data_IF_907272631660
#
_entry.id   IF_907272631660
#
_cell.length_a   1.000
_cell.length_b   1.000
_cell.length_c   1.000
_cell.angle_alpha   90.00
_cell.angle_beta   90.00
_cell.angle_gamma   90.00
#
_symmetry.space_group_name_H-M   'P 1'
#
loop_
_entity.id
_entity.type
_entity.pdbx_description
1 polymer ?
#
# COMPACT_ATOMS: atom_id res chain seq x y z
N UNK A 1 4.56 44.63 26.09
CA UNK A 1 5.01 45.41 25.42
C UNK A 1 6.76 45.22 24.92
N UNK A 2 6.47 45.13 23.48
CA UNK A 2 7.98 44.89 22.74
C UNK A 2 7.51 45.30 21.26
N UNK A 3 8.68 46.24 21.31
CA UNK A 3 8.10 47.40 20.06
C UNK A 3 9.38 46.85 18.66
N UNK A 4 9.16 45.55 18.25
CA UNK A 4 9.72 45.78 17.29
C UNK A 4 8.96 44.82 15.92
N UNK A 5 8.42 46.21 15.57
CA UNK A 5 7.62 46.04 14.32
C UNK A 5 7.77 47.49 13.29
N UNK A 6 9.29 47.98 13.43
CA UNK A 6 9.69 49.19 12.53
C UNK A 6 10.69 48.80 12.11
N UNK A 7 10.42 47.57 10.95
CA UNK A 7 11.72 48.06 9.72
C UNK A 7 11.66 46.90 8.49
N UNK A 8 10.28 47.50 7.80
CA UNK A 8 10.16 46.66 6.57
C UNK A 8 9.79 48.07 5.64
N UNK A 9 10.69 48.30 4.34
CA UNK A 9 10.47 49.12 3.74
C UNK A 9 8.94 48.79 2.83
N UNK A 10 7.96 49.53 2.88
CA UNK A 10 6.99 49.69 1.90
C UNK A 10 7.09 48.85 0.29
N UNK A 11 7.48 48.35 0.01
CA UNK A 11 6.85 47.35 -1.46
C UNK A 11 5.34 48.16 -2.05
N UNK A 12 5.11 48.97 -2.22
CA UNK A 12 4.15 49.63 -3.05
C UNK A 12 4.74 49.04 -4.71
N UNK A 13 4.36 47.59 -5.29
CA UNK A 13 4.21 47.14 -6.03
C UNK A 13 2.89 46.98 -6.28
N UNK A 14 2.68 48.41 -7.40
CA UNK A 14 1.40 48.90 -8.63
C UNK A 14 1.23 47.61 -9.25
N UNK A 15 0.70 46.69 -9.12
CA UNK A 15 -0.07 45.38 -9.69
C UNK A 15 -0.89 45.67 -10.67
N UNK A 16 -0.89 46.75 -11.36
CA UNK A 16 -2.08 47.39 -11.88
C UNK A 16 -1.41 47.24 -13.42
N UNK A 17 -0.50 46.49 -13.65
CA UNK A 17 -0.55 46.49 -15.16
C UNK A 17 -0.21 45.45 -15.62
N UNK A 18 -1.02 44.64 -15.87
CA UNK A 18 -1.12 42.96 -16.86
C UNK A 18 -2.65 42.65 -17.01
N UNK A 19 -3.65 42.75 -17.27
CA UNK A 19 -4.86 42.43 -17.10
C UNK A 19 -6.12 42.99 -18.16
N UNK A 20 -5.64 44.15 -19.40
CA UNK A 20 -6.80 43.83 -19.85
C UNK A 20 -6.90 43.17 -20.86
N UNK A 21 -7.99 42.58 -20.65
CA UNK A 21 -8.15 41.79 -22.29
C UNK A 21 -8.14 42.27 -23.46
N UNK A 22 -7.27 41.95 -24.23
CA UNK A 22 -7.75 42.18 -25.62
C UNK A 22 -8.84 42.29 -25.89
N UNK A 23 -9.22 43.07 -26.55
CA UNK A 23 -10.65 43.29 -26.97
C UNK A 23 -10.10 43.40 -28.66
N UNK A 24 -9.88 42.19 -29.43
CA UNK A 24 -10.16 42.51 -30.51
C UNK A 24 -11.17 43.37 -31.45
N UNK A 25 -10.78 44.30 -32.53
CA UNK A 25 -11.77 45.23 -33.32
C UNK A 25 -13.19 43.98 -33.78
N UNK A 26 -14.01 44.89 -33.67
CA UNK A 26 -15.41 44.03 -34.16
C UNK A 26 -15.55 43.25 -35.29
N UNK A 27 -14.50 43.82 -36.25
CA UNK A 27 -14.50 42.69 -37.81
C UNK A 27 -13.13 41.69 -37.86
N UNK A 28 -12.82 41.30 -37.02
CA UNK A 28 -11.46 40.35 -36.42
C UNK A 28 -12.51 38.65 -35.74
N UNK A 29 -13.92 38.98 -35.56
CA UNK A 29 -14.29 38.21 -34.42
C UNK A 29 -14.72 37.19 -35.64
N UNK A 30 -15.15 37.51 -37.10
CA UNK A 30 -16.33 36.42 -37.55
C UNK A 30 -15.61 34.89 -38.25
N UNK A 31 -14.43 34.93 -38.14
CA UNK A 31 -13.63 33.52 -38.59
C UNK A 31 -12.83 32.84 -37.21
N UNK A 32 -12.74 33.07 -35.57
CA UNK A 32 -12.71 33.00 -35.01
C UNK A 32 -13.29 30.92 -34.66
N UNK A 33 -13.19 29.96 -35.59
CA UNK A 33 -13.28 28.60 -35.29
C UNK A 33 -13.10 28.38 -33.56
N UNK A 34 -13.81 27.98 -32.84
CA UNK A 34 -14.37 28.10 -31.16
C UNK A 34 -13.09 26.77 -31.21
N UNK A 35 -12.10 26.81 -31.05
CA UNK A 35 -10.44 25.78 -30.82
C UNK A 35 -11.49 25.21 -29.60
N UNK A 36 -11.84 23.75 -29.39
CA UNK A 36 -12.42 23.30 -28.59
C UNK A 36 -11.38 22.76 -27.32
N UNK A 37 -11.12 23.92 -26.36
CA UNK A 37 -10.43 23.56 -25.29
C UNK A 37 -10.07 22.09 -25.16
N UNK A 38 -8.52 21.39 -25.35
CA UNK A 38 -8.36 19.90 -24.85
C UNK A 38 -8.74 20.06 -23.84
N UNK A 39 -9.83 18.84 -23.33
CA UNK A 39 -10.71 18.39 -22.43
C UNK A 39 -9.56 17.68 -20.95
N UNK A 40 -8.50 17.22 -21.44
CA UNK A 40 -7.37 17.27 -20.22
C UNK A 40 -6.07 16.85 -21.30
N UNK A 41 -5.06 17.15 -20.87
CA UNK A 41 -3.95 16.14 -21.26
C UNK A 41 -3.43 15.29 -21.10
N UNK A 42 -3.29 13.83 -21.84
CA UNK A 42 -3.15 12.57 -21.70
C UNK A 42 -1.76 12.64 -21.05
N UNK A 43 -1.90 11.74 -20.25
CA UNK A 43 -0.22 11.19 -19.76
C UNK A 43 0.95 11.50 -20.45
N UNK A 44 0.88 10.26 -21.62
CA UNK A 44 1.65 10.46 -22.45
C UNK A 44 2.24 11.66 -22.92
N UNK A 45 1.72 12.58 -23.20
CA UNK A 45 1.89 14.01 -23.82
C UNK A 45 2.23 15.33 -22.67
N UNK A 46 2.11 14.53 -21.42
CA UNK A 46 2.69 15.46 -19.67
C UNK A 46 4.46 15.89 -20.66
N UNK A 47 4.58 17.08 -20.30
CA UNK A 47 6.25 17.38 -20.01
C UNK A 47 6.93 16.35 -19.63
N UNK A 48 8.17 16.24 -19.94
CA UNK A 48 8.96 15.31 -18.74
C UNK A 48 9.38 15.65 -17.36
N UNK A 49 8.86 16.71 -17.05
CA UNK A 49 9.22 17.18 -15.53
C UNK A 49 8.36 16.88 -14.55
N UNK A 50 6.61 16.32 -15.35
CA UNK A 50 5.93 15.93 -14.98
C UNK A 50 6.05 14.82 -14.60
N UNK A 51 6.11 14.39 -15.94
CA UNK A 51 6.28 12.80 -16.16
C UNK A 51 6.94 11.65 -14.68
N UNK A 52 8.52 13.05 -14.65
CA UNK A 52 9.31 12.54 -13.23
C UNK A 52 8.92 12.76 -12.01
N UNK A 53 7.77 14.25 -11.68
CA UNK A 53 7.39 14.11 -10.52
C UNK A 53 6.52 13.02 -10.54
N UNK A 54 5.57 12.85 -11.61
CA UNK A 54 4.33 11.56 -11.32
C UNK A 54 5.29 9.93 -10.96
N UNK A 55 6.28 9.50 -11.82
CA UNK A 55 6.89 8.56 -11.43
C UNK A 55 7.37 8.74 -10.51
N UNK A 56 8.38 9.44 -9.68
CA UNK A 56 8.67 9.51 -8.57
C UNK A 56 8.00 9.71 -7.33
N UNK A 57 6.79 9.89 -7.35
CA UNK A 57 5.41 9.92 -6.62
C UNK A 57 5.11 8.27 -6.18
N UNK A 58 4.61 7.95 -7.58
CA UNK A 58 3.81 6.21 -8.05
C UNK A 58 5.40 5.38 -7.12
N UNK A 59 6.46 5.68 -7.51
CA UNK A 59 7.39 4.56 -6.94
C UNK A 59 7.90 4.73 -5.30
N UNK A 60 7.51 5.56 -5.23
CA UNK A 60 7.73 6.08 -3.39
C UNK A 60 6.60 5.59 -2.90
N UNK A 61 5.55 5.66 -3.28
CA UNK A 61 4.13 5.13 -3.01
C UNK A 61 4.10 3.39 -2.52
N UNK A 62 4.80 2.78 -3.78
CA UNK A 62 4.71 1.45 -4.65
C UNK A 62 5.63 0.86 -3.47
N UNK A 63 7.28 2.09 -2.69
CA UNK A 63 7.86 0.89 -1.76
C UNK A 63 7.11 1.26 -0.61
N UNK A 64 6.34 2.23 -0.43
CA UNK A 64 5.73 2.29 0.74
C UNK A 64 4.71 1.30 1.01
N UNK A 65 4.06 0.96 0.27
CA UNK A 65 2.77 -0.18 0.11
C UNK A 65 3.74 -1.70 0.16
N UNK A 66 4.57 -1.92 -0.16
CA UNK A 66 5.56 -3.08 0.04
C UNK A 66 5.78 -3.28 1.56
N UNK A 67 6.36 -1.44 1.87
CA UNK A 67 6.94 -1.79 3.67
C UNK A 67 5.49 -2.28 4.45
N UNK A 68 4.44 -1.77 4.00
CA UNK A 68 3.23 -2.07 4.58
C UNK A 68 2.94 -3.08 4.68
N UNK A 69 2.68 -4.37 3.53
CA UNK A 69 2.92 -5.77 2.90
C UNK A 69 3.53 -6.60 4.25
N UNK A 70 4.75 -6.08 4.36
CA UNK A 70 5.59 -6.75 5.66
C UNK A 70 5.25 -6.22 6.92
N UNK A 71 4.97 -4.88 7.30
CA UNK A 71 4.34 -5.08 8.34
C UNK A 71 3.49 -5.60 9.05
N UNK A 72 2.39 -5.71 7.82
CA UNK A 72 1.01 -6.94 8.02
C UNK A 72 1.39 -8.03 8.45
N UNK A 73 2.84 -8.65 7.97
CA UNK A 73 2.89 -10.22 7.68
C UNK A 73 3.91 -10.56 9.59
N UNK A 74 4.42 -9.02 9.28
CA UNK A 74 5.10 -9.41 11.02
C UNK A 74 4.08 -9.18 12.34
N UNK A 75 3.20 -8.31 12.34
CA UNK A 75 2.77 -7.67 13.23
C UNK A 75 1.38 -8.87 13.22
N UNK A 76 0.69 -9.42 11.97
CA UNK A 76 -0.21 -10.17 12.33
C UNK A 76 -0.32 -11.72 11.61
N UNK A 77 0.36 -11.40 10.98
CA UNK A 77 1.18 -12.83 10.06
C UNK A 77 1.43 -13.97 11.11
N UNK A 78 1.97 -13.91 12.24
CA UNK A 78 1.78 -14.98 12.97
C UNK A 78 1.22 -15.38 14.58
N UNK A 79 -0.14 -14.99 14.44
CA UNK A 79 -0.56 -14.28 15.46
C UNK A 79 -1.36 -15.96 16.14
N UNK A 80 -1.35 -16.66 14.76
CA UNK A 80 -1.69 -18.51 14.92
C UNK A 80 -0.80 -19.26 15.42
N UNK A 81 0.25 -19.04 15.28
CA UNK A 81 1.72 -18.96 15.30
C UNK A 81 2.58 -20.11 14.40
N UNK A 82 1.86 -19.80 13.09
CA UNK A 82 2.48 -20.09 11.54
C UNK A 82 2.40 -18.77 10.75
N UNK A 83 3.66 -18.75 9.94
CA UNK A 83 3.84 -18.11 9.12
C UNK A 83 2.96 -17.57 7.97
N UNK A 84 2.46 -16.56 7.60
CA UNK A 84 1.33 -16.46 6.75
C UNK A 84 0.49 -15.34 7.47
N UNK A 85 -0.35 -15.01 6.42
CA UNK A 85 -1.48 -13.98 6.77
C UNK A 85 -2.74 -15.02 6.47
N UNK A 86 -3.21 -15.45 7.63
CA UNK A 86 -4.28 -16.14 7.34
C UNK A 86 -5.80 -15.55 8.42
N UNK A 87 -7.22 -16.33 7.74
CA UNK A 87 -8.13 -15.66 8.84
C UNK A 87 -8.34 -16.17 10.06
N UNK A 88 -7.30 -16.38 10.93
CA UNK A 88 -7.12 -16.94 12.36
C UNK A 88 -6.36 -15.50 12.61
N UNK A 89 -5.20 -15.16 12.01
CA UNK A 89 -4.23 -14.37 12.44
C UNK A 89 -4.78 -12.94 12.87
N UNK A 90 -6.07 -12.45 11.54
CA UNK A 90 -7.14 -11.56 12.08
C UNK A 90 -7.68 -11.63 13.02
N UNK A 91 -8.22 -12.85 12.99
CA UNK A 91 -9.19 -13.09 14.63
C UNK A 91 -8.72 -12.88 15.72
N UNK A 92 -7.37 -13.10 15.54
CA UNK A 92 -6.81 -12.96 16.90
C UNK A 92 -6.18 -11.89 17.30
N UNK A 93 -5.86 -11.16 15.75
CA UNK A 93 -5.52 -9.65 16.35
C UNK A 93 -7.05 -8.91 16.66
N UNK A 94 -7.97 -8.97 15.91
CA UNK A 94 -9.20 -8.03 16.34
C UNK A 94 -10.30 -8.50 17.48
N UNK A 95 -10.65 -9.39 17.51
CA UNK A 95 -11.52 -10.34 18.54
C UNK A 95 -10.94 -11.15 19.62
N UNK A 96 -9.52 -11.12 19.13
CA UNK A 96 -8.69 -12.27 20.59
C UNK A 96 -8.91 -14.04 20.84
N UNK A 97 -8.09 -14.20 21.28
CA UNK A 97 -8.42 -15.54 21.40
C UNK A 97 -9.55 -15.68 23.31
N UNK A 98 -10.42 -15.52 22.94
CA UNK A 98 -11.36 -15.54 24.42
C UNK A 98 -11.23 -16.65 24.81
N UNK A 99 -10.67 -18.28 24.40
CA UNK A 99 -10.63 -18.99 25.36
C UNK A 99 -8.75 -18.75 26.27
N UNK A 100 -8.58 -18.04 25.90
CA UNK A 100 -7.24 -17.76 27.03
C UNK A 100 -6.70 -16.45 27.25
N UNK A 101 -5.69 -16.14 28.22
CA UNK A 101 -5.26 -14.89 28.00
C UNK A 101 -4.17 -14.20 27.26
N UNK A 102 -3.84 -12.95 27.03
CA UNK A 102 -2.79 -12.52 26.50
C UNK A 102 -1.80 -12.99 26.25
N UNK A 103 -0.93 -13.12 27.22
CA UNK A 103 0.28 -13.63 27.54
C UNK A 103 0.33 -14.89 26.76
N UNK A 104 -0.78 -15.75 27.26
CA UNK A 104 -1.04 -17.24 26.48
C UNK A 104 -1.28 -17.38 25.27
N UNK A 105 -1.82 -16.45 24.56
CA UNK A 105 -2.24 -16.64 23.25
C UNK A 105 -0.90 -16.07 22.37
N UNK A 106 -0.01 -14.88 23.19
CA UNK A 106 1.40 -13.97 22.67
C UNK A 106 2.82 -15.30 22.86
N UNK A 107 2.38 -16.16 23.53
CA UNK A 107 3.32 -17.58 24.03
C UNK A 107 3.46 -18.49 22.82
N UNK A 108 1.73 -18.86 22.60
CA UNK A 108 1.88 -19.79 21.72
C UNK A 108 1.83 -18.90 19.98
N UNK A 109 1.61 -17.75 19.56
CA UNK A 109 1.39 -16.96 18.71
C UNK A 109 3.14 -16.48 18.17
N UNK A 110 3.49 -15.40 18.28
CA UNK A 110 4.23 -14.22 17.66
C UNK A 110 5.14 -14.55 18.55
N UNK A 111 5.16 -14.72 19.63
CA UNK A 111 6.42 -14.70 20.46
C UNK A 111 6.80 -16.24 20.79
N UNK A 112 6.76 -17.18 20.31
CA UNK A 112 6.08 -18.83 20.48
C UNK A 112 7.94 -19.09 20.14
N UNK A 113 8.79 -18.65 19.31
CA UNK A 113 10.09 -18.68 19.21
C UNK A 113 11.11 -17.79 19.87
N UNK A 114 10.71 -17.16 20.98
CA UNK A 114 11.54 -16.11 21.68
C UNK A 114 11.70 -16.90 23.19
N UNK A 115 10.85 -18.54 23.30
CA UNK A 115 11.37 -18.99 24.60
C UNK A 115 11.11 -20.48 24.48
N UNK A 116 11.92 -21.48 25.07
CA UNK A 116 11.75 -22.60 25.13
C UNK A 116 10.29 -23.43 25.25
N UNK A 117 10.23 -24.49 24.67
CA UNK A 117 8.39 -24.81 25.21
C UNK A 117 8.42 -25.27 26.69
N UNK A 118 9.41 -25.47 27.57
CA UNK A 118 9.20 -25.31 28.96
C UNK A 118 8.89 -24.51 29.35
N UNK A 119 9.36 -23.67 29.13
CA UNK A 119 9.49 -22.00 30.05
C UNK A 119 8.47 -21.31 29.45
N UNK A 120 7.99 -21.50 27.97
CA UNK A 120 6.30 -21.24 27.93
C UNK A 120 5.33 -21.96 28.56
N UNK A 121 5.56 -23.34 28.98
CA UNK A 121 4.89 -23.96 29.63
C UNK A 121 4.83 -23.43 31.10
N UNK A 122 5.61 -23.39 31.92
CA UNK A 122 5.79 -22.58 32.79
C UNK A 122 5.49 -21.72 33.58
N UNK A 123 5.39 -20.44 32.14
CA UNK A 123 4.63 -19.16 32.06
C UNK A 123 3.33 -19.01 32.29
N UNK A 124 2.62 -20.22 31.13
CA UNK A 124 1.46 -20.31 31.05
C UNK A 124 0.66 -21.23 32.22
N UNK A 125 1.39 -21.95 32.89
CA UNK A 125 1.18 -22.64 34.05
C UNK A 125 0.80 -21.80 34.99
N UNK A 126 1.65 -20.49 34.87
CA UNK A 126 1.71 -19.67 36.17
C UNK A 126 0.81 -18.78 36.30
N UNK A 127 0.33 -18.44 34.78
CA UNK A 127 -0.83 -16.99 34.40
C UNK A 127 -2.01 -18.17 34.94
N UNK A 128 -2.58 -19.60 34.11
CA UNK A 128 -3.60 -20.40 34.40
C UNK A 128 -3.65 -20.16 36.12
N UNK A 129 -3.06 -20.63 37.01
CA UNK A 129 -2.45 -21.12 38.47
C UNK A 129 -3.35 -19.90 39.22
N UNK A 130 -3.06 -18.39 38.77
CA UNK A 130 -3.92 -17.29 38.96
C UNK A 130 -3.11 -16.12 38.72
N UNK A 131 -2.22 -16.08 38.39
CA UNK A 131 -0.93 -15.01 37.80
C UNK A 131 -0.19 -14.79 39.49
N UNK A 132 -0.18 -15.29 40.53
CA UNK A 132 0.27 -14.41 41.71
C UNK A 132 1.72 -14.23 41.66
N UNK A 133 2.26 -13.25 42.70
CA UNK A 133 3.28 -12.61 42.62
C UNK A 133 4.48 -13.80 43.24
N UNK A 134 3.75 -14.26 44.53
CA UNK A 134 4.93 -15.09 45.06
C UNK A 134 5.63 -16.18 44.33
N UNK A 135 4.43 -16.74 43.59
CA UNK A 135 4.76 -18.18 42.84
C UNK A 135 5.68 -17.38 41.36
N UNK A 136 5.33 -16.02 41.25
CA UNK A 136 5.98 -15.42 40.16
C UNK A 136 7.32 -15.59 40.26
N UNK A 137 8.00 -15.20 41.64
CA UNK A 137 9.52 -15.03 41.86
C UNK A 137 9.66 -16.67 42.52
N UNK A 138 8.71 -17.27 42.69
CA UNK A 138 9.88 -18.90 43.79
C UNK A 138 9.11 -19.58 42.70
N UNK A 139 8.89 -19.85 41.69
CA UNK A 139 8.97 -21.05 40.45
C UNK A 139 9.81 -20.21 39.33
N UNK A 140 10.65 -19.01 39.48
CA UNK A 140 11.44 -18.62 38.30
C UNK A 140 10.95 -17.90 37.46
N UNK A 141 10.04 -17.59 37.06
CA UNK A 141 9.47 -16.87 36.06
C UNK A 141 9.31 -15.65 35.87
N UNK A 142 9.90 -15.15 37.31
CA UNK A 142 10.67 -13.80 37.37
C UNK A 142 12.22 -13.73 36.11
N UNK A 143 12.76 -14.90 36.46
CA UNK A 143 14.00 -15.01 35.78
C UNK A 143 13.81 -15.30 34.16
N UNK A 144 13.09 -16.39 33.68
CA UNK A 144 12.40 -16.26 32.74
C UNK A 144 12.10 -15.16 31.82
N UNK A 145 11.02 -14.27 32.16
CA UNK A 145 11.02 -12.77 32.01
C UNK A 145 11.85 -12.23 31.45
N UNK A 146 12.73 -11.82 32.54
CA UNK A 146 13.75 -10.99 32.78
C UNK A 146 15.04 -11.24 31.28
N UNK A 147 15.23 -12.65 31.36
CA UNK A 147 16.23 -13.48 30.09
C UNK A 147 15.17 -13.04 28.91
N UNK A 148 14.30 -13.47 28.80
CA UNK A 148 14.14 -14.00 27.13
C UNK A 148 12.83 -12.74 26.60
N UNK A 149 12.17 -11.32 27.64
CA UNK A 149 11.29 -10.73 27.15
C UNK A 149 12.14 -9.57 27.47
N UNK A 150 12.06 -9.35 28.67
CA UNK A 150 12.66 -7.61 28.65
C UNK A 150 13.62 -7.19 27.84
N UNK A 151 14.42 -7.89 27.19
CA UNK A 151 15.53 -7.26 26.06
C UNK A 151 14.50 -6.62 25.06
N UNK A 152 13.90 -6.99 25.04
CA UNK A 152 12.91 -6.37 23.59
C UNK A 152 11.75 -5.34 24.48
N UNK A 153 11.51 -5.97 25.39
CA UNK A 153 10.06 -5.44 26.58
C UNK A 153 10.47 -4.66 27.46
N UNK A 154 11.17 -3.62 27.03
CA UNK A 154 11.67 -2.67 28.35
C UNK A 154 10.52 -1.35 28.07
N UNK A 155 10.81 -0.79 29.21
CA UNK A 155 10.94 1.28 29.06
C UNK A 155 10.96 1.94 27.88
N UNK A 156 12.27 1.86 27.23
CA UNK A 156 12.60 2.53 25.80
C UNK A 156 11.98 2.16 24.67
N UNK A 157 11.40 0.92 24.76
CA UNK A 157 10.38 -0.05 23.48
C UNK A 157 9.57 0.56 23.16
N UNK A 158 9.32 1.53 22.30
CA UNK A 158 8.14 2.18 21.42
C UNK A 158 7.22 0.82 21.14
N UNK A 159 5.87 1.12 21.77
CA UNK A 159 4.93 0.70 20.99
C UNK A 159 4.88 -1.04 22.24
N UNK A 160 5.65 -1.68 22.71
CA UNK A 160 5.81 -2.61 23.06
C UNK A 160 4.85 -2.79 24.89
N UNK A 161 4.74 -3.76 25.53
CA UNK A 161 4.73 -3.84 26.82
C UNK A 161 5.92 -3.50 27.33
N UNK A 162 5.75 -2.81 29.03
CA UNK A 162 7.26 -2.75 29.61
C UNK A 162 6.87 -3.66 30.46
N UNK A 163 7.38 -5.48 30.43
CA UNK A 163 7.74 -6.26 31.22
C UNK A 163 8.40 -6.31 32.56
N UNK A 164 9.40 -5.24 31.96
CA UNK A 164 10.38 -5.44 33.86
C UNK A 164 9.60 -5.20 34.83
N UNK A 165 8.38 -4.88 35.17
CA UNK A 165 7.32 -4.60 36.00
C UNK A 165 5.94 -5.71 36.21
N UNK A 166 6.32 -6.12 37.23
CA UNK A 166 5.70 -7.29 37.61
C UNK A 166 4.26 -6.88 37.22
N UNK A 167 3.59 -5.89 37.76
CA UNK A 167 2.28 -5.40 37.62
C UNK A 167 1.88 -5.72 36.12
N UNK A 168 2.90 -5.09 35.27
CA UNK A 168 2.45 -4.93 33.67
C UNK A 168 2.33 -6.64 33.01
N UNK A 169 2.97 -7.57 33.50
CA UNK A 169 3.14 -9.01 33.09
C UNK A 169 1.79 -9.71 33.77
N UNK A 170 1.63 -8.75 34.92
CA UNK A 170 0.06 -9.79 35.46
C UNK A 170 -0.80 -9.05 34.83
N UNK A 171 -0.73 -7.93 34.28
CA UNK A 171 -1.89 -7.22 33.16
C UNK A 171 -2.33 -7.92 32.07
N UNK A 172 -1.11 -8.96 31.70
CA UNK A 172 -1.32 -9.76 30.49
C UNK A 172 -1.51 -10.88 30.96
N UNK A 173 -2.22 -11.45 32.15
CA UNK A 173 -3.04 -12.89 32.39
C UNK A 173 -4.77 -11.98 32.43
N UNK A 174 -5.03 -11.53 32.04
CA UNK A 174 -6.45 -10.91 31.60
C UNK A 174 -6.68 -11.73 30.06
N UNK A 175 -8.24 -11.69 30.10
CA UNK A 175 -8.68 -12.21 29.10
C UNK A 175 -7.96 -11.56 27.22
N UNK A 176 -7.96 -12.29 26.18
CA UNK A 176 -7.50 -11.74 25.40
C UNK A 176 -8.82 -11.59 24.46
N UNK A 177 -9.13 -10.46 24.73
CA UNK A 177 -10.30 -10.07 23.55
C UNK A 177 -9.80 -9.50 22.29
N UNK A 178 -8.48 -8.61 22.21
CA UNK A 178 -7.76 -8.53 20.70
C UNK A 178 -7.45 -6.97 20.72
N UNK A 179 -7.68 -6.50 19.56
CA UNK A 179 -7.36 -5.03 19.67
C UNK A 179 -8.79 -3.89 20.58
N UNK A 180 -7.67 -3.11 21.22
CA UNK A 180 -8.52 -1.68 22.56
C UNK A 180 -9.20 -1.48 21.22
N UNK A 181 -10.57 -1.33 22.23
CA UNK A 181 -11.62 0.53 21.06
C UNK A 181 -10.09 1.43 20.87
N UNK A 182 -9.89 2.13 22.46
CA UNK A 182 -8.50 2.93 22.01
C UNK A 182 -7.81 2.63 20.68
N UNK A 183 -7.60 1.53 20.67
CA UNK A 183 -6.65 1.54 19.67
C UNK A 183 -7.16 1.14 18.32
N UNK A 184 -8.43 0.58 17.98
CA UNK A 184 -9.42 0.84 16.69
C UNK A 184 -9.57 2.17 15.91
N UNK A 185 -9.80 3.31 17.42
CA UNK A 185 -10.38 4.38 17.07
C UNK A 185 -9.02 5.08 16.32
N UNK A 186 -7.67 5.02 17.07
CA UNK A 186 -6.73 5.56 16.77
C UNK A 186 -6.01 5.17 15.66
N UNK A 187 -6.00 4.02 15.25
CA UNK A 187 -5.50 3.20 14.29
C UNK A 187 -6.29 3.78 13.01
N UNK A 188 -7.80 3.71 13.09
CA UNK A 188 -8.70 3.56 11.92
C UNK A 188 -9.07 5.11 11.19
N UNK A 189 -8.74 6.21 12.31
CA UNK A 189 -8.84 7.84 11.26
C UNK A 189 -7.25 8.05 10.79
N UNK A 190 -6.31 6.78 11.19
CA UNK A 190 -4.83 7.44 10.96
C UNK A 190 -5.05 6.49 9.62
N UNK A 191 -5.32 5.19 9.26
CA UNK A 191 -5.81 4.98 8.08
C UNK A 191 -6.57 5.56 6.73
N UNK A 192 -7.87 5.69 7.54
CA UNK A 192 -8.56 6.77 6.42
C UNK A 192 -8.24 8.00 6.12
N UNK A 193 -7.49 8.20 6.72
CA UNK A 193 -7.00 9.61 6.27
C UNK A 193 -5.82 9.52 5.21
N UNK A 194 -4.56 8.54 5.80
CA UNK A 194 -3.05 8.52 4.95
C UNK A 194 -3.41 7.91 3.98
N UNK A 195 -4.67 6.52 4.28
CA UNK A 195 -4.75 5.80 2.52
C UNK A 195 -5.53 6.66 1.68
N UNK A 196 -6.84 7.83 2.32
CA UNK A 196 -7.60 8.46 0.94
C UNK A 196 -6.73 9.37 0.48
N UNK A 197 -5.42 10.01 1.57
CA UNK A 197 -4.90 10.83 0.61
C UNK A 197 -3.98 10.31 -0.11
N UNK A 198 -3.43 8.71 -0.38
CA UNK A 198 -2.55 8.25 -1.17
C UNK A 198 -3.25 7.54 -2.26
N UNK A 199 -4.48 7.50 -2.61
CA UNK A 199 -5.23 7.22 -3.53
C UNK A 199 -6.02 8.21 -4.23
N UNK A 200 -6.30 9.54 -3.50
CA UNK A 200 -6.43 10.67 -4.38
C UNK A 200 -5.24 11.02 -5.18
N UNK A 201 -3.91 10.96 -4.64
CA UNK A 201 -3.30 11.42 -5.63
C UNK A 201 -2.76 10.08 -6.53
N UNK A 202 -2.89 9.21 -6.35
CA UNK A 202 -2.84 7.97 -7.25
C UNK A 202 -3.99 8.09 -8.42
N UNK A 203 -5.49 8.40 -7.85
CA UNK A 203 -6.37 8.63 -9.05
C UNK A 203 -5.79 9.59 -9.75
N UNK A 204 -5.70 10.82 -9.44
CA UNK A 204 -5.72 12.27 -10.10
C UNK A 204 -4.22 11.76 -11.07
N UNK A 205 -3.12 10.98 -11.00
CA UNK A 205 -2.75 10.97 -11.90
C UNK A 205 -2.70 9.62 -12.83
N UNK A 206 -3.60 8.31 -12.65
CA UNK A 206 -4.61 8.01 -13.26
C UNK A 206 -5.80 7.93 -14.11
N UNK A 207 -5.92 9.40 -13.41
CA UNK A 207 -7.42 10.06 -14.43
C UNK A 207 -7.22 10.55 -15.72
N UNK A 208 -5.94 11.22 -15.77
CA UNK A 208 -5.30 11.47 -17.21
C UNK A 208 -4.48 10.34 -17.86
N UNK A 209 -4.90 8.87 -17.51
CA UNK A 209 -4.57 7.96 -18.54
C UNK A 209 -5.81 7.96 -19.18
N UNK A 210 -5.27 7.89 -20.46
CA UNK A 210 -6.36 7.69 -22.06
C UNK A 210 -6.66 6.63 -22.52
N UNK A 211 -5.61 5.41 -21.89
CA UNK A 211 -5.64 4.13 -22.84
C UNK A 211 -6.71 3.04 -22.30
N UNK A 212 -7.32 3.60 -21.10
CA UNK A 212 -8.36 2.94 -19.98
C UNK A 212 -9.95 3.81 -20.21
N UNK A 213 -11.03 2.73 -20.62
CA UNK A 213 -12.21 3.00 -21.32
C UNK A 213 -13.11 3.88 -19.36
N UNK A 214 -13.21 4.85 -19.95
CA UNK A 214 -14.22 5.88 -19.09
C UNK A 214 -14.74 5.02 -17.82
N UNK A 215 -15.43 3.99 -17.83
CA UNK A 215 -16.17 3.20 -16.95
C UNK A 215 -14.97 2.47 -16.31
N UNK A 216 -14.59 1.80 -16.38
CA UNK A 216 -13.18 1.00 -15.63
C UNK A 216 -12.63 1.93 -14.93
N UNK A 217 -11.98 3.16 -15.73
CA UNK A 217 -11.33 4.23 -15.33
C UNK A 217 -11.91 4.45 -13.83
N UNK A 218 -13.80 4.84 -14.26
CA UNK A 218 -14.01 5.36 -12.99
C UNK A 218 -14.13 4.49 -11.61
N UNK A 219 -14.57 2.77 -11.88
CA UNK A 219 -14.20 1.59 -11.35
C UNK A 219 -12.61 1.39 -10.21
N UNK A 220 -11.77 1.85 -11.29
CA UNK A 220 -10.52 1.30 -10.52
C UNK A 220 -9.85 2.72 -9.48
N UNK A 221 -10.28 3.88 -9.95
CA UNK A 221 -10.62 5.11 -9.18
C UNK A 221 -11.49 5.13 -7.52
N UNK A 222 -12.51 4.31 -7.92
CA UNK A 222 -13.52 4.35 -6.90
C UNK A 222 -13.73 3.28 -5.98
N UNK A 223 -12.74 1.79 -6.42
CA UNK A 223 -12.81 0.91 -5.53
C UNK A 223 -11.99 1.30 -4.28
N UNK A 224 -10.91 1.55 -4.35
CA UNK A 224 -10.14 1.75 -2.94
C UNK A 224 -10.81 2.05 -2.45
N UNK A 225 -11.53 3.39 -2.51
CA UNK A 225 -11.99 3.96 -1.33
C UNK A 225 -13.67 3.27 -0.60
N UNK A 226 -14.14 2.21 -1.78
CA UNK A 226 -15.04 1.14 -0.63
C UNK A 226 -14.41 0.54 -0.30
N UNK A 227 -13.20 0.17 -0.91
CA UNK A 227 -12.32 -1.03 0.01
C UNK A 227 -11.80 -0.51 1.08
N UNK A 228 -11.38 0.60 1.13
CA UNK A 228 -11.13 1.29 2.27
C UNK A 228 -12.22 1.73 3.71
N UNK A 229 -13.33 1.90 3.07
CA UNK A 229 -14.00 1.98 4.53
C UNK A 229 -14.45 0.46 4.26
N UNK A 230 -14.89 -0.84 3.79
CA UNK A 230 -15.20 -1.75 3.85
C UNK A 230 -13.81 -2.40 5.15
N UNK A 231 -12.68 -2.23 4.60
CA UNK A 231 -11.78 -2.88 5.96
C UNK A 231 -11.90 -2.10 6.89
N UNK A 232 -11.63 -0.97 7.13
CA UNK A 232 -11.85 -0.39 8.34
C UNK A 232 -13.32 -0.72 9.03
N UNK A 233 -14.39 -0.90 8.37
CA UNK A 233 -15.58 -1.42 9.05
C UNK A 233 -15.64 -2.81 9.66
N UNK A 234 -14.59 -3.63 8.77
CA UNK A 234 -14.51 -4.53 9.03
C UNK A 234 -13.77 -5.33 10.21
N UNK A 235 -12.34 -4.35 10.80
CA UNK A 235 -12.19 -4.69 12.09
C UNK A 235 -12.84 -4.39 13.13
N UNK A 236 -14.14 -3.28 13.23
CA UNK A 236 -14.85 -3.02 14.09
C UNK A 236 -15.81 -4.31 14.47
N UNK A 237 -16.38 -4.73 13.10
CA UNK A 237 -17.64 -5.95 12.93
C UNK A 237 -16.64 -7.27 13.72
N UNK A 238 -15.23 -7.36 12.80
CA UNK A 238 -14.74 -8.16 13.83
C UNK A 238 -14.49 -8.75 15.09
N UNK A 239 -14.31 -7.22 15.57
CA UNK A 239 -14.15 -7.57 17.07
C UNK A 239 -15.46 -7.90 17.89
N UNK A 240 -16.53 -7.72 17.61
CA UNK A 240 -17.87 -8.42 17.49
C UNK A 240 -18.10 -9.51 17.48
N UNK A 241 -17.76 -10.30 15.84
CA UNK A 241 -18.10 -11.37 15.30
C UNK A 241 -16.45 -11.80 14.55
N UNK A 242 -15.91 -13.27 14.55
CA UNK A 242 -14.82 -13.38 14.31
C UNK A 242 -15.05 -13.37 12.20
N UNK A 243 -16.37 -13.65 11.96
CA UNK A 243 -16.75 -14.12 10.83
C UNK A 243 -16.25 -13.07 9.30
N UNK A 244 -16.57 -11.89 10.33
CA UNK A 244 -15.85 -10.34 9.24
C UNK A 244 -14.45 -10.06 9.30
N UNK A 245 -13.70 -11.04 9.69
CA UNK A 245 -11.88 -11.46 8.93
C UNK A 245 -11.78 -11.72 7.92
N UNK A 246 -12.82 -12.19 7.69
CA UNK A 246 -12.39 -12.84 5.61
C UNK A 246 -12.77 -11.34 4.94
N UNK A 247 -13.75 -10.57 5.44
CA UNK A 247 -13.91 -9.11 4.89
C UNK A 247 -12.96 -8.14 5.16
N UNK A 248 -11.94 -8.20 5.84
CA UNK A 248 -10.56 -7.52 6.23
C UNK A 248 -9.62 -8.02 4.96
N UNK A 249 -9.39 -9.27 4.85
CA UNK A 249 -8.38 -9.43 3.80
C UNK A 249 -8.96 -9.28 2.37
N UNK A 250 -10.32 -9.88 1.79
CA UNK A 250 -10.67 -9.82 0.71
C UNK A 250 -10.85 -7.98 0.42
N UNK A 251 -10.96 -6.99 1.60
CA UNK A 251 -10.89 -5.59 0.91
C UNK A 251 -9.79 -5.43 0.85
N UNK A 252 -8.39 -5.54 1.72
CA UNK A 252 -7.34 -5.32 1.92
C UNK A 252 -6.43 -5.96 -0.34
N UNK A 253 -6.95 -6.76 -0.31
CA UNK A 253 -6.88 -7.57 -1.59
C UNK A 253 -7.35 -6.76 -2.61
N UNK A 254 -8.63 -5.95 -2.48
CA UNK A 254 -9.45 -5.35 -3.48
C UNK A 254 -8.51 -3.82 -3.61
N UNK A 255 -7.97 -3.41 -2.24
CA UNK A 255 -7.45 -1.85 -2.49
C UNK A 255 -5.84 -2.26 -3.35
N UNK A 256 -5.55 -3.46 -2.62
CA UNK A 256 -4.13 -3.49 -3.57
C UNK A 256 -4.49 -3.88 -5.00
N UNK A 257 -5.20 -4.88 -5.26
CA UNK A 257 -5.59 -4.61 -6.97
C UNK A 257 -5.64 -3.42 -7.26
N UNK A 258 -6.68 -3.34 -7.02
CA UNK A 258 -6.87 -1.52 -7.58
C UNK A 258 -5.96 -0.58 -8.11
N UNK A 259 -5.07 -0.87 -6.63
CA UNK A 259 -3.62 -0.02 -6.66
C UNK A 259 -2.62 0.33 -7.87
N UNK A 260 -2.22 -1.63 -8.07
CA UNK A 260 -1.43 -2.01 -8.74
C UNK A 260 -2.02 -2.05 -9.93
N UNK A 261 -3.36 -2.00 -10.46
CA UNK A 261 -3.70 -1.83 -11.73
C UNK A 261 -3.52 0.08 -12.12
N UNK A 262 -3.96 0.93 -11.55
CA UNK A 262 -3.58 2.18 -11.19
C UNK A 262 -2.23 2.59 -12.05
N UNK A 263 -1.09 2.10 -11.04
CA UNK A 263 0.18 2.15 -11.13
C UNK A 263 0.40 1.86 -12.01
N UNK A 264 0.53 0.56 -12.77
CA UNK A 264 1.05 0.12 -13.81
C UNK A 264 0.44 0.41 -15.04
N UNK A 265 -0.51 0.75 -15.23
CA UNK A 265 -1.30 1.69 -15.99
C UNK A 265 -0.64 3.31 -16.56
N UNK A 266 -0.56 3.57 -15.75
CA UNK A 266 -0.34 5.16 -15.61
C UNK A 266 1.55 5.07 -16.07
N UNK A 267 2.23 4.06 -15.07
CA UNK A 267 3.73 4.22 -15.90
C UNK A 267 4.14 3.79 -17.52
N UNK A 268 3.02 3.04 -17.64
CA UNK A 268 3.52 2.42 -18.87
C UNK A 268 2.60 3.36 -20.10
N UNK A 269 1.83 4.17 -19.75
CA UNK A 269 1.52 5.01 -20.55
C UNK A 269 2.47 6.35 -20.13
N UNK A 270 2.63 6.86 -19.28
CA UNK A 270 4.03 7.91 -19.42
C UNK A 270 5.06 7.57 -20.19
N UNK A 271 5.82 6.32 -20.53
CA UNK A 271 6.77 6.40 -20.56
C UNK A 271 6.94 4.86 -21.94
N UNK A 272 6.29 4.02 -21.96
CA UNK A 272 5.95 3.01 -22.75
C UNK A 272 5.03 3.46 -24.16
N UNK A 273 4.03 3.90 -23.51
CA UNK A 273 3.48 4.12 -24.95
C UNK A 273 3.38 5.57 -25.55
N UNK A 274 4.66 5.56 -25.96
CA UNK A 274 4.95 6.57 -26.70
C UNK A 274 4.34 5.91 -28.34
N UNK A 275 3.54 6.45 -29.16
CA UNK A 275 3.82 6.36 -30.55
C UNK A 275 4.95 6.53 -31.35
N UNK A 276 5.94 6.77 -30.98
CA UNK A 276 7.02 6.31 -31.44
C UNK A 276 7.37 5.35 -32.08
N UNK A 277 7.52 4.24 -31.15
CA UNK A 277 7.57 2.81 -30.75
C UNK A 277 6.91 1.93 -31.88
N UNK A 278 5.44 1.90 -31.34
CA UNK A 278 4.40 1.88 -32.47
C UNK A 278 4.39 2.07 -34.11
N UNK A 279 4.31 3.57 -34.10
CA UNK A 279 4.48 4.07 -35.18
C UNK A 279 5.99 4.17 -36.13
N UNK A 280 7.06 3.97 -34.86
CA UNK A 280 8.50 3.49 -35.43
C UNK A 280 8.23 2.22 -36.42
N UNK A 281 7.74 1.26 -35.56
CA UNK A 281 7.97 -0.47 -35.92
C UNK A 281 6.48 -0.10 -37.38
N UNK A 282 5.63 0.39 -37.29
CA UNK A 282 4.26 1.01 -38.41
C UNK A 282 5.04 1.21 -39.42
N UNK A 283 5.80 2.04 -39.11
CA UNK A 283 6.36 3.20 -40.58
C UNK A 283 7.38 2.04 -40.85
N UNK A 284 8.31 1.40 -40.38
CA UNK A 284 9.23 0.04 -40.85
C UNK A 284 8.61 -0.59 -41.52
N UNK A 285 7.26 -1.53 -40.86
CA UNK A 285 6.54 -2.43 -41.40
C UNK A 285 5.89 -1.45 -43.06
N UNK A 286 5.40 -0.63 -42.59
CA UNK A 286 4.73 0.16 -43.85
C UNK A 286 5.74 0.31 -45.07
N UNK A 287 6.82 0.48 -45.22
CA UNK A 287 7.96 0.91 -45.69
C UNK A 287 8.53 -0.40 -45.71
N UNK A 288 9.00 -1.46 -45.20
CA UNK A 288 9.02 -2.87 -45.52
C UNK A 288 7.52 -3.48 -46.65
N UNK A 289 6.91 -3.29 -46.19
CA UNK A 289 5.14 -3.95 -46.38
C UNK A 289 5.06 -3.29 -47.92
N UNK A 290 5.29 -2.13 -48.13
CA UNK A 290 5.03 -1.67 -50.03
C UNK A 290 6.15 -2.27 -50.67
N UNK A 291 7.20 -2.76 -50.31
CA UNK A 291 8.57 -3.45 -50.97
C UNK A 291 8.15 -4.37 -51.29
N UNK A 292 7.13 -5.58 -50.44
CA UNK A 292 6.94 -6.90 -50.66
C UNK A 292 5.85 -7.26 -51.89
N UNK A 293 6.44 -7.71 -52.92
CA UNK A 293 5.64 -8.17 -54.12
C UNK A 293 4.97 -9.57 -54.45
N UNK A 294 4.84 -9.96 -53.17
CA UNK A 294 4.21 -11.50 -53.25
C UNK A 294 3.11 -10.95 -51.66
N UNK A 295 1.69 -11.18 -52.76
CA UNK A 295 0.60 -10.76 -51.62
C UNK A 295 0.40 -11.80 -50.59
N UNK A 296 1.11 -12.92 -50.87
CA UNK A 296 0.82 -14.30 -49.93
C UNK A 296 1.60 -13.83 -48.73
N UNK A 297 3.28 -13.06 -48.77
CA UNK A 297 3.60 -12.78 -48.01
C UNK A 297 3.43 -11.64 -46.96
N UNK A 298 2.65 -11.03 -48.09
CA UNK A 298 1.97 -9.76 -46.93
C UNK A 298 0.96 -9.71 -46.25
N UNK A 299 0.03 -10.22 -46.65
CA UNK A 299 -0.87 -11.24 -45.95
C UNK A 299 -0.57 -11.90 -44.78
N UNK A 300 0.53 -13.02 -44.48
CA UNK A 300 1.24 -13.30 -43.58
C UNK A 300 1.41 -12.35 -42.72
N UNK A 301 1.96 -11.33 -43.22
CA UNK A 301 2.93 -10.15 -42.54
C UNK A 301 1.94 -9.42 -41.47
N UNK A 302 0.96 -9.40 -42.26
CA UNK A 302 -0.61 -7.94 -42.29
C UNK A 302 -0.95 -8.38 -40.91
N UNK A 303 -1.49 -9.70 -40.95
CA UNK A 303 -1.52 -11.47 -39.51
C UNK A 303 -1.00 -11.20 -38.21
N UNK A 304 0.60 -11.31 -38.50
CA UNK A 304 2.17 -11.28 -37.62
C UNK A 304 1.96 -10.01 -36.87
N UNK A 305 1.72 -8.76 -37.63
CA UNK A 305 1.71 -7.51 -37.23
C UNK A 305 0.45 -7.32 -36.16
N UNK A 306 -0.52 -7.69 -36.67
CA UNK A 306 -1.74 -7.83 -36.01
C UNK A 306 -1.47 -8.69 -34.79
N UNK A 307 -1.42 -9.53 -34.88
CA UNK A 307 -1.09 -10.42 -33.59
C UNK A 307 -0.33 -9.73 -32.71
N UNK A 308 1.28 -8.98 -33.16
CA UNK A 308 2.08 -8.03 -32.07
C UNK A 308 1.29 -7.27 -31.58
N UNK A 309 0.60 -6.13 -32.35
CA UNK A 309 -0.22 -5.26 -31.39
C UNK A 309 -0.89 -5.50 -30.45
N UNK A 310 -1.76 -6.86 -31.04
CA UNK A 310 -2.36 -7.27 -29.51
C UNK A 310 -2.27 -7.78 -28.14
N UNK A 311 -0.81 -8.56 -28.71
CA UNK A 311 -0.19 -9.29 -27.77
C UNK A 311 0.67 -8.77 -26.83
N UNK A 312 1.55 -7.73 -27.89
CA UNK A 312 2.88 -6.59 -26.96
C UNK A 312 2.16 -5.81 -25.35
N UNK A 313 0.98 -5.50 -24.95
CA UNK A 313 0.59 -5.54 -24.16
C UNK A 313 0.48 -5.86 -22.91
N UNK A 314 0.38 -7.39 -23.08
CA UNK A 314 -0.03 -8.62 -22.58
C UNK A 314 1.62 -9.47 -22.26
N UNK A 315 2.35 -9.13 -23.56
CA UNK A 315 3.85 -9.50 -23.32
C UNK A 315 4.98 -8.47 -22.46
N UNK A 316 4.42 -7.30 -22.36
CA UNK A 316 5.08 -6.50 -22.17
C UNK A 316 5.15 -6.62 -20.35
N UNK A 317 3.96 -7.05 -19.87
CA UNK A 317 3.28 -7.45 -18.62
C UNK A 317 3.96 -8.29 -18.10
N UNK A 318 3.83 -9.57 -18.74
CA UNK A 318 4.54 -10.89 -18.20
C UNK A 318 5.76 -10.92 -18.06
N UNK A 319 6.81 -10.38 -19.36
CA UNK A 319 7.91 -10.38 -19.26
C UNK A 319 9.02 -9.40 -18.02
N UNK A 320 7.97 -8.38 -17.60
CA UNK A 320 8.13 -7.76 -16.53
C UNK A 320 7.60 -8.34 -15.10
N UNK A 321 7.15 -9.27 -15.39
CA UNK A 321 6.73 -10.31 -14.40
C UNK A 321 7.56 -11.24 -14.10
N UNK A 322 8.44 -11.73 -15.13
CA UNK A 322 8.99 -13.13 -15.03
C UNK A 322 10.76 -12.48 -14.72
N UNK A 323 10.72 -11.08 -15.15
CA UNK A 323 12.07 -10.37 -13.99
C UNK A 323 11.74 -10.26 -13.09
N UNK A 324 10.62 -9.43 -12.44
CA UNK A 324 10.44 -8.93 -11.24
C UNK A 324 10.45 -10.60 -10.48
N UNK A 325 9.51 -11.27 -10.36
CA UNK A 325 9.33 -12.59 -9.50
C UNK A 325 10.83 -13.33 -9.00
N UNK A 326 11.66 -13.66 -9.86
CA UNK A 326 12.80 -13.96 -9.50
C UNK A 326 13.61 -12.84 -8.66
N UNK A 327 13.78 -11.61 -8.80
CA UNK A 327 14.07 -10.23 -7.89
C UNK A 327 13.39 -10.50 -6.15
N UNK A 328 12.30 -10.40 -6.52
CA UNK A 328 11.43 -10.27 -5.49
C UNK A 328 11.87 -11.64 -4.80
N UNK A 329 12.18 -12.90 -5.13
CA UNK A 329 12.52 -13.98 -4.17
C UNK A 329 13.85 -13.89 -3.72
N UNK A 330 14.75 -13.55 -4.25
CA UNK A 330 15.96 -13.46 -3.59
C UNK A 330 16.20 -11.98 -3.09
N UNK A 331 15.20 -10.94 -2.67
CA UNK A 331 14.70 -10.15 -2.05
C UNK A 331 14.48 -11.04 -0.63
N UNK A 332 13.06 -11.80 -0.83
CA UNK A 332 12.43 -12.28 -0.31
C UNK A 332 13.46 -13.52 0.98
N UNK A 333 14.42 -14.30 0.02
CA UNK A 333 15.13 -14.96 0.50
C UNK A 333 16.40 -14.41 1.46
N UNK A 334 16.93 -13.22 0.85
CA UNK A 334 17.68 -12.47 1.63
C UNK A 334 17.17 -11.78 3.14
N UNK A 335 16.04 -11.18 2.92
CA UNK A 335 15.09 -10.95 4.28
C UNK A 335 15.07 -11.70 5.23
N UNK A 336 14.40 -13.35 5.03
CA UNK A 336 14.39 -14.57 5.93
C UNK A 336 16.08 -14.73 6.22
N UNK A 337 17.29 -14.72 5.25
CA UNK A 337 18.25 -14.72 6.41
C UNK A 337 18.58 -14.28 7.30
N UNK A 338 18.65 -12.68 7.04
CA UNK A 338 18.69 -11.78 8.45
C UNK A 338 17.70 -12.07 9.51
N UNK A 339 16.71 -12.39 9.57
CA UNK A 339 15.76 -12.55 10.41
C UNK A 339 16.03 -13.85 11.73
N UNK A 340 16.40 -14.83 10.80
CA UNK A 340 16.95 -16.05 11.19
C UNK A 340 18.79 -16.17 11.60
N UNK A 341 19.05 -14.93 11.93
CA UNK A 341 20.46 -14.67 13.13
C UNK A 341 19.74 -14.09 14.02
#
# INVERSE_FOLDING_TARGET
MLPVLKCLPSFNLTFEIIMQPYIPPPEEIDDVIPVKAPKYIPLKDHDTPVKVLFTGYLCTVAVGYLFAIIQILFTHGMADGKFGLSVDDIVYSYYGNRSGTVLETKLNGSMKDNASEQERFDIIQWVRDGADKDDYIDNGIQKIVENKCVMCHNKDASGLPDLSKFENVKALSAEDTGATFASLTRISHIHLFGISFIFMFVGIIFSFAETTKTRLKCVAIGMPYVFLIADILSWWLTKIHPMFAMLVILAGMGMGASFVYMWVVSLLEMWLYKPVFVSGLGIHYLQWRDNVKSETVGKIADYLFSLVKKIHPIYVAQKSWEIALPLLKKLWDFLLSKINK
#
